data_IF_390247216387
#
_entry.id   IF_390247216387
#
_cell.length_a   1.000
_cell.length_b   1.000
_cell.length_c   1.000
_cell.angle_alpha   90.00
_cell.angle_beta   90.00
_cell.angle_gamma   90.00
#
_symmetry.space_group_name_H-M   'P 1'
#
loop_
_entity.id
_entity.type
_entity.pdbx_description
1 polymer ?
#
# COMPACT_ATOMS: atom_id res chain seq x y z
N UNK A 1 3.65 7.76 0.67
CA UNK A 1 3.83 6.36 -0.41
C UNK A 1 4.90 5.32 -0.51
N UNK A 2 4.78 3.99 -1.09
CA UNK A 2 6.29 3.77 -0.62
C UNK A 2 6.29 2.64 -2.02
N UNK A 3 7.70 2.03 -2.39
CA UNK A 3 8.14 1.32 -3.87
C UNK A 3 7.92 -0.28 -3.02
N UNK A 4 6.99 -1.06 -3.97
CA UNK A 4 7.60 -2.76 -3.44
C UNK A 4 8.85 -3.08 -4.22
N UNK A 5 8.57 -4.61 -4.51
CA UNK A 5 10.29 -5.06 -4.89
C UNK A 5 10.37 -4.79 -6.58
N UNK A 6 9.45 -4.58 -7.23
CA UNK A 6 8.95 -4.77 -8.25
C UNK A 6 8.67 -3.09 -9.05
N UNK A 7 9.15 -1.99 -8.24
CA UNK A 7 9.23 -0.78 -8.75
C UNK A 7 7.65 0.17 -8.77
N UNK A 8 6.55 -1.04 -7.93
CA UNK A 8 5.34 -0.31 -8.04
C UNK A 8 4.92 0.44 -6.91
N UNK A 9 4.12 1.80 -6.98
CA UNK A 9 4.18 2.43 -6.20
C UNK A 9 3.01 2.25 -5.23
N UNK A 10 3.00 2.09 -3.89
CA UNK A 10 1.48 1.87 -3.51
C UNK A 10 1.45 3.30 -2.38
N UNK A 11 0.17 4.53 -2.93
CA UNK A 11 0.27 5.19 -2.28
C UNK A 11 -1.34 5.33 -1.85
N UNK A 12 -1.56 6.12 -0.60
CA UNK A 12 -2.58 6.74 0.14
C UNK A 12 -3.47 7.54 -1.27
N UNK A 13 -4.80 7.25 -1.05
CA UNK A 13 -5.73 7.87 -1.32
C UNK A 13 -7.11 8.10 -0.34
N UNK A 14 -8.24 9.04 -1.10
CA UNK A 14 -9.10 9.19 -0.48
C UNK A 14 -10.09 7.71 -0.17
N UNK A 15 -10.47 6.95 -1.27
CA UNK A 15 -10.63 5.93 -1.02
C UNK A 15 -10.54 4.77 -0.90
N UNK A 16 -8.84 4.58 -0.49
CA UNK A 16 -8.11 3.66 0.44
C UNK A 16 -6.48 3.55 -0.58
N UNK A 17 -5.86 2.71 -1.02
CA UNK A 17 -4.59 2.13 -1.54
C UNK A 17 -4.50 2.03 -2.47
N UNK A 18 -3.59 2.34 -3.23
CA UNK A 18 -3.91 2.61 -4.92
C UNK A 18 -2.00 2.23 -5.41
N UNK A 19 -2.20 0.97 -6.43
CA UNK A 19 -0.96 0.66 -6.81
C UNK A 19 -1.23 1.09 -8.48
N UNK A 20 -0.07 1.96 -8.35
CA UNK A 20 0.68 2.19 -9.45
C UNK A 20 1.68 1.11 -10.13
N UNK A 21 1.92 1.52 -11.75
CA UNK A 21 2.99 0.18 -12.03
C UNK A 21 4.00 1.47 -12.18
N UNK A 22 5.06 1.02 -12.65
CA UNK A 22 6.74 1.84 -12.94
C UNK A 22 6.17 3.20 -13.74
N UNK A 23 5.44 2.83 -14.58
CA UNK A 23 4.96 3.86 -15.81
C UNK A 23 3.99 5.10 -15.31
N UNK A 24 3.19 4.46 -13.99
CA UNK A 24 1.88 5.94 -13.37
C UNK A 24 1.13 5.10 -13.36
N UNK A 25 0.53 4.26 -14.36
CA UNK A 25 -0.82 3.28 -14.79
C UNK A 25 -1.13 2.90 -13.50
N UNK A 26 -2.23 3.34 -13.24
CA UNK A 26 -3.09 2.66 -11.93
C UNK A 26 -3.76 0.83 -12.49
N UNK A 27 -2.94 0.11 -11.67
CA UNK A 27 -3.45 -1.24 -12.18
C UNK A 27 -3.77 -2.41 -10.54
N UNK A 28 -3.71 -1.43 -9.43
CA UNK A 28 -4.99 -1.66 -8.48
C UNK A 28 -4.91 -0.75 -7.26
N UNK A 29 -6.28 -1.78 -6.75
CA UNK A 29 -6.84 -0.49 -5.83
C UNK A 29 -7.24 -1.39 -4.34
N UNK A 30 -6.88 -0.98 -3.05
CA UNK A 30 -6.80 -1.36 -1.80
C UNK A 30 -8.39 -0.77 -1.19
N UNK A 31 -9.45 -0.77 -0.69
CA UNK A 31 -10.53 0.23 -0.48
C UNK A 31 -10.57 -0.11 1.01
N UNK A 32 -10.41 1.16 1.29
CA UNK A 32 -10.86 1.33 2.92
C UNK A 32 -11.87 2.21 3.45
N UNK A 33 -12.44 1.45 4.57
CA UNK A 33 -14.16 2.57 4.88
C UNK A 33 -13.63 3.76 4.98
N UNK A 34 -12.20 4.27 5.24
CA UNK A 34 -12.02 5.31 6.15
C UNK A 34 -10.69 6.18 4.99
N UNK A 35 -10.13 7.43 5.45
CA UNK A 35 -9.44 7.92 4.48
C UNK A 35 -8.18 7.96 5.38
N UNK A 36 -7.27 7.23 4.12
CA UNK A 36 -5.59 6.62 4.75
C UNK A 36 -4.84 7.88 4.61
N UNK A 37 -4.46 7.85 5.80
CA UNK A 37 -3.16 9.00 5.74
C UNK A 37 -1.64 8.29 5.63
N UNK A 38 -1.67 7.07 5.74
CA UNK A 38 -0.04 6.38 5.12
C UNK A 38 0.16 5.35 5.71
N UNK A 39 0.83 4.21 4.45
CA UNK A 39 1.28 3.00 3.98
C UNK A 39 2.95 2.56 3.95
N UNK A 40 3.07 1.57 4.85
CA UNK A 40 4.04 1.11 4.75
C UNK A 40 4.62 -0.31 4.42
N UNK A 41 5.68 -0.80 4.17
CA UNK A 41 5.91 -2.39 4.34
C UNK A 41 6.41 -2.84 5.55
N UNK A 42 6.15 -3.87 5.79
CA UNK A 42 6.27 -4.84 7.19
C UNK A 42 6.41 -6.42 7.40
N UNK A 43 6.92 -6.44 8.60
CA UNK A 43 6.61 -7.92 8.65
C UNK A 43 8.08 -8.74 7.81
N UNK A 44 8.33 -9.85 8.64
CA UNK A 44 9.43 -10.33 8.43
C UNK A 44 10.04 -10.72 6.70
N UNK A 45 9.57 -10.07 6.08
CA UNK A 45 9.40 -10.88 4.33
C UNK A 45 9.35 -9.44 3.78
N UNK A 46 9.02 -8.44 4.46
CA UNK A 46 7.94 -7.18 3.66
C UNK A 46 7.15 -7.12 3.10
N UNK A 47 6.57 -8.24 3.26
CA UNK A 47 5.15 -8.55 1.99
C UNK A 47 3.79 -7.95 2.77
N UNK A 48 3.86 -7.70 4.15
CA UNK A 48 2.43 -7.27 4.62
C UNK A 48 2.16 -5.37 4.24
N UNK A 49 1.35 -4.66 4.35
CA UNK A 49 1.28 -2.98 3.73
C UNK A 49 0.45 -3.08 5.18
N UNK A 50 0.55 -1.83 6.03
CA UNK A 50 0.18 -1.67 7.15
C UNK A 50 -0.45 -0.82 6.24
N UNK A 51 -1.61 -0.02 6.93
CA UNK A 51 -2.53 1.27 6.45
C UNK A 51 -2.37 1.91 7.83
N UNK A 52 -2.53 3.26 7.51
CA UNK A 52 -2.51 3.82 9.13
C UNK A 52 -3.86 4.88 8.16
N UNK A 53 -5.17 4.47 8.83
CA UNK A 53 -6.40 5.33 8.32
C UNK A 53 -6.77 6.15 9.52
N UNK A 54 -8.10 6.80 9.35
CA UNK A 54 -8.63 8.04 10.69
C UNK A 54 -8.51 7.49 12.09
N UNK A 55 -8.83 6.51 12.47
CA UNK A 55 -9.43 6.03 13.41
C UNK A 55 -8.67 4.59 13.42
N UNK A 56 -8.65 4.06 12.38
CA UNK A 56 -7.96 2.00 12.85
C UNK A 56 -6.15 2.14 11.64
N UNK A 57 -5.96 1.22 11.81
CA UNK A 57 -4.31 0.60 11.41
C UNK A 57 -5.19 -0.60 10.89
N UNK A 58 -4.79 -0.94 9.37
CA UNK A 58 -5.66 -2.22 8.41
C UNK A 58 -4.19 -2.70 7.99
N UNK A 59 -3.58 -4.15 8.12
CA UNK A 59 -3.16 -4.66 7.06
C UNK A 59 -3.01 -6.45 6.49
N UNK A 60 -2.45 -6.03 5.31
CA UNK A 60 -2.88 -6.70 4.18
C UNK A 60 -1.86 -7.87 3.54
N UNK A 61 -1.48 -8.89 3.95
CA UNK A 61 -0.48 -9.63 3.17
C UNK A 61 -0.93 -9.62 1.30
N UNK A 62 0.55 -9.25 0.99
CA UNK A 62 0.30 -8.60 -0.70
C UNK A 62 1.23 -10.60 -1.12
N UNK A 63 1.46 -10.52 -1.99
CA UNK A 63 2.06 -11.84 -3.44
C UNK A 63 3.78 -11.13 -3.63
N UNK A 64 3.72 -9.77 -3.02
CA UNK A 64 4.77 -8.62 -3.43
C UNK A 64 5.91 -8.46 -2.34
N UNK A 65 7.22 -8.46 -2.22
CA UNK A 65 7.80 -7.98 -1.33
C UNK A 65 8.01 -6.60 -1.61
N UNK A 66 7.75 -4.95 -0.19
CA UNK A 66 8.17 -4.03 -0.08
C UNK A 66 9.65 -4.07 -0.22
N UNK A 67 10.58 -2.63 -0.71
CA UNK A 67 11.64 -2.51 -0.95
C UNK A 67 12.15 -1.23 0.42
N UNK A 68 11.39 -1.05 1.34
CA UNK A 68 11.45 -0.10 2.73
C UNK A 68 10.79 1.07 2.24
#
# INVERSE_FOLDING_TARGET
FRFDADGRVWTSAEDGVHCLDPKGNLIGKIKVPEIVSNVCFGGPKLNRLFITATTSMYSVFLNVNGSH
#
